data_IF_740917920336
#
_entry.id   IF_740917920336
#
_cell.length_a   1.000
_cell.length_b   1.000
_cell.length_c   1.000
_cell.angle_alpha   90.00
_cell.angle_beta   90.00
_cell.angle_gamma   90.00
#
_symmetry.space_group_name_H-M   'P 1'
#
loop_
_entity.id
_entity.type
_entity.pdbx_description
1 polymer ?
#
# COMPACT_ATOMS: atom_id res chain seq x y z
N UNK A 1 -24.28 -6.31 -21.14
CA UNK A 1 -22.83 -6.58 -21.28
C UNK A 1 -22.35 -6.17 -22.14
N UNK A 2 -22.70 -7.61 -23.43
CA UNK A 2 -22.15 -7.56 -24.75
C UNK A 2 -21.82 -6.03 -25.20
N UNK A 3 -22.42 -4.88 -25.30
CA UNK A 3 -22.03 -3.57 -25.54
C UNK A 3 -20.66 -2.95 -24.95
N UNK A 4 -20.65 -3.38 -23.35
CA UNK A 4 -19.15 -2.71 -22.82
C UNK A 4 -18.28 -3.09 -23.41
N UNK A 5 -18.55 -4.55 -23.62
CA UNK A 5 -17.12 -5.35 -24.56
C UNK A 5 -17.11 -5.13 -25.40
N UNK A 6 -17.73 -4.84 -26.59
CA UNK A 6 -17.38 -4.10 -27.75
C UNK A 6 -16.69 -2.61 -27.74
N UNK A 7 -17.10 -1.74 -26.64
CA UNK A 7 -16.47 -0.86 -26.66
C UNK A 7 -15.29 -0.64 -26.46
N UNK A 8 -14.68 -1.62 -25.04
CA UNK A 8 -13.46 -2.19 -24.97
C UNK A 8 -12.44 -2.68 -25.75
N UNK A 9 -12.42 -3.64 -26.78
CA UNK A 9 -12.24 -4.31 -27.64
C UNK A 9 -11.91 -2.93 -28.65
N UNK A 10 -12.85 -2.49 -29.27
CA UNK A 10 -12.86 -1.44 -30.41
C UNK A 10 -11.62 -0.16 -29.74
N UNK A 11 -11.31 0.07 -28.63
CA UNK A 11 -10.72 1.20 -27.84
C UNK A 11 -9.43 0.65 -27.64
N UNK A 12 -9.27 -0.51 -27.07
CA UNK A 12 -7.74 -1.26 -27.40
C UNK A 12 -7.13 -1.96 -28.55
N UNK A 13 -8.13 -1.55 -29.67
CA UNK A 13 -7.41 -2.26 -31.15
C UNK A 13 -6.84 -1.07 -31.89
N UNK A 14 -7.52 0.17 -31.17
CA UNK A 14 -6.69 1.48 -31.81
C UNK A 14 -5.41 1.94 -31.17
N UNK A 15 -5.58 1.57 -30.21
CA UNK A 15 -4.08 1.96 -29.53
C UNK A 15 -2.57 0.95 -29.69
N UNK A 16 -1.86 2.07 -30.35
CA UNK A 16 -0.61 2.22 -30.75
C UNK A 16 0.71 1.16 -29.51
N UNK A 17 0.18 1.53 -28.41
CA UNK A 17 1.29 1.59 -27.70
C UNK A 17 0.76 0.71 -26.35
N UNK A 18 1.46 -0.14 -25.79
CA UNK A 18 0.37 -0.97 -24.41
C UNK A 18 -0.10 0.16 -23.45
N UNK A 19 -1.06 0.02 -22.72
CA UNK A 19 -1.64 0.75 -21.55
C UNK A 19 -0.83 1.16 -20.25
N UNK A 20 -1.20 2.15 -19.94
CA UNK A 20 -0.70 2.02 -18.45
C UNK A 20 -2.05 2.05 -17.36
N UNK A 21 -2.47 0.94 -16.34
CA UNK A 21 -3.10 0.97 -15.68
C UNK A 21 -3.13 1.50 -14.54
N UNK A 22 -4.14 2.29 -13.73
CA UNK A 22 -3.87 2.69 -12.05
C UNK A 22 -4.73 1.79 -11.55
N UNK A 23 -4.13 1.44 -10.60
CA UNK A 23 -4.74 0.22 -9.21
C UNK A 23 -4.66 0.48 -7.79
N UNK A 24 -6.11 0.97 -7.54
CA UNK A 24 -5.60 1.22 -5.61
C UNK A 24 -6.14 0.27 -5.23
N UNK A 25 -6.37 0.21 -3.67
CA UNK A 25 -6.57 -0.35 -2.93
C UNK A 25 -8.19 -1.50 -3.42
N UNK A 26 -9.13 -1.22 -3.95
CA UNK A 26 -10.02 -1.81 -4.66
C UNK A 26 -10.00 -3.44 -4.84
N UNK A 27 -8.59 -2.95 -5.93
CA UNK A 27 -7.96 -4.62 -6.39
C UNK A 27 -7.83 -5.39 -5.26
N UNK A 28 -7.16 -4.68 -4.29
CA UNK A 28 -6.89 -6.06 -3.57
C UNK A 28 -8.08 -6.67 -2.60
N UNK A 29 -8.58 -5.64 -2.16
CA UNK A 29 -9.60 -5.69 -1.09
C UNK A 29 -11.07 -6.84 -2.05
N UNK A 30 -11.07 -6.94 -3.21
CA UNK A 30 -11.84 -7.38 -4.35
C UNK A 30 -11.56 -8.90 -4.41
N UNK A 31 -10.10 -8.97 -4.00
CA UNK A 31 -9.54 -10.26 -4.63
C UNK A 31 -8.81 -10.72 -3.63
N UNK A 32 -8.35 -10.08 -2.75
CA UNK A 32 -7.55 -10.93 -1.19
C UNK A 32 -8.57 -11.21 -0.59
N UNK A 33 -7.78 -12.57 0.62
CA UNK A 33 -8.91 -12.62 2.08
C UNK A 33 -8.81 -11.83 3.06
N UNK A 34 -7.92 -11.15 3.17
CA UNK A 34 -7.44 -10.05 3.81
C UNK A 34 -6.71 -8.67 3.19
N UNK A 35 -7.12 -7.53 3.51
CA UNK A 35 -6.67 -6.32 2.60
C UNK A 35 -7.62 -5.21 3.49
N UNK A 36 -7.18 -4.03 3.38
CA UNK A 36 -8.09 -2.84 4.40
C UNK A 36 -7.44 -1.88 3.44
N UNK A 37 -8.67 -1.10 3.40
CA UNK A 37 -9.10 0.36 3.48
C UNK A 37 -8.19 1.45 3.66
N UNK A 38 -7.52 2.27 3.60
CA UNK A 38 -6.49 3.02 5.10
C UNK A 38 -7.36 3.44 5.90
N UNK A 39 -8.37 3.83 6.13
CA UNK A 39 -8.70 3.69 7.57
C UNK A 39 -8.98 2.92 7.87
N UNK A 40 -9.94 1.80 7.51
CA UNK A 40 -9.77 0.05 7.84
C UNK A 40 -7.76 -0.15 8.47
N UNK A 41 -7.02 0.21 7.84
CA UNK A 41 -6.04 -0.49 8.17
C UNK A 41 -5.68 0.59 9.79
N UNK A 42 -5.99 1.56 9.60
CA UNK A 42 -5.39 2.81 10.72
C UNK A 42 -6.38 2.16 11.82
N UNK A 43 -7.05 1.79 12.08
CA UNK A 43 -8.26 1.35 12.64
C UNK A 43 -7.54 -0.36 13.44
N UNK A 44 -7.50 -0.78 12.19
CA UNK A 44 -7.13 -2.46 12.78
C UNK A 44 -5.81 -2.25 13.61
N UNK A 45 -4.67 -1.52 13.45
CA UNK A 45 -3.64 -1.34 14.05
C UNK A 45 -4.08 -0.62 15.24
N UNK A 46 -4.99 0.06 15.88
CA UNK A 46 -4.79 0.95 16.64
C UNK A 46 -6.38 0.04 17.83
N UNK A 47 -6.78 -0.91 17.26
CA UNK A 47 -7.67 -2.01 17.74
C UNK A 47 -6.73 -3.14 18.35
N UNK A 48 -5.66 -3.07 17.74
CA UNK A 48 -4.79 -4.33 18.04
C UNK A 48 -3.79 -3.61 19.13
N UNK A 49 -3.42 -2.18 18.59
CA UNK A 49 -2.77 -1.99 19.74
C UNK A 49 -3.28 -1.60 22.07
N UNK A 50 -4.60 -1.08 21.20
CA UNK A 50 -4.91 -0.31 22.56
C UNK A 50 -6.10 -1.74 22.85
N UNK A 51 -6.86 -2.52 22.24
CA UNK A 51 -7.65 -3.52 22.24
C UNK A 51 -9.24 -2.86 22.86
N UNK A 52 -9.35 -1.63 22.36
CA UNK A 52 -10.37 -0.83 22.43
C UNK A 52 -10.78 -0.08 21.20
N UNK A 53 -11.65 -0.31 20.38
CA UNK A 53 -12.16 0.89 19.48
C UNK A 53 -12.42 2.24 19.74
N UNK A 54 -12.89 2.60 20.89
CA UNK A 54 -12.79 3.96 21.23
C UNK A 54 -11.83 5.10 20.76
N UNK A 55 -10.61 3.73 20.75
CA UNK A 55 -9.27 5.06 20.78
C UNK A 55 -9.06 5.39 19.79
N UNK A 56 -9.77 4.53 18.46
CA UNK A 56 -9.33 4.65 17.13
C UNK A 56 -10.15 6.36 16.62
N UNK A 57 -11.02 6.39 17.52
CA UNK A 57 -12.25 7.54 17.12
C UNK A 57 -11.71 8.78 17.81
N UNK A 58 -11.77 8.55 19.08
CA UNK A 58 -10.73 9.35 20.11
C UNK A 58 -10.01 10.43 19.10
N UNK A 59 -8.79 9.09 18.52
CA UNK A 59 -7.75 10.09 17.82
C UNK A 59 -7.79 10.26 16.74
N UNK A 60 -9.35 10.21 15.80
CA UNK A 60 -9.59 10.81 14.76
C UNK A 60 -10.58 11.60 15.13
N UNK A 61 -11.05 12.17 16.07
CA UNK A 61 -11.33 13.46 16.28
C UNK A 61 -10.00 14.42 16.96
N UNK A 62 -9.46 14.28 16.89
CA UNK A 62 -8.09 15.07 17.68
C UNK A 62 -7.62 15.52 16.54
N UNK A 63 -7.66 14.57 15.02
CA UNK A 63 -7.03 14.93 13.89
C UNK A 63 -8.18 15.69 12.71
N UNK A 64 -9.04 16.44 13.36
CA UNK A 64 -9.80 17.09 12.92
C UNK A 64 -9.39 18.63 11.64
N UNK A 65 -9.23 18.13 10.67
CA UNK A 65 -8.40 19.62 9.67
C UNK A 65 -9.49 20.29 8.84
N UNK A 66 -10.20 21.46 9.36
CA UNK A 66 -11.06 21.87 7.86
C UNK A 66 -12.17 21.49 7.25
N UNK A 67 -12.63 21.27 8.68
CA UNK A 67 -14.00 20.55 8.22
C UNK A 67 -13.52 18.78 8.06
N UNK A 68 -12.45 17.92 7.80
CA UNK A 68 -12.56 16.73 7.57
C UNK A 68 -11.45 16.45 8.44
N UNK A 69 -11.28 14.95 9.11
CA UNK A 69 -10.36 14.10 9.39
C UNK A 69 -9.59 13.85 8.45
N UNK A 70 -7.97 14.37 9.11
CA UNK A 70 -6.93 13.82 8.16
C UNK A 70 -6.27 12.58 8.31
N UNK A 71 -6.48 12.02 7.32
CA UNK A 71 -5.76 10.26 8.11
C UNK A 71 -4.15 10.05 7.95
N UNK A 72 -3.63 11.20 7.49
CA UNK A 72 -2.45 11.39 7.42
C UNK A 72 -1.72 11.53 8.64
N UNK A 73 -2.50 12.67 9.22
CA UNK A 73 -2.26 13.31 10.88
C UNK A 73 -2.71 12.27 11.93
N UNK A 74 -3.77 11.18 11.28
CA UNK A 74 -4.04 9.78 12.23
C UNK A 74 -3.01 8.99 12.28
N UNK A 75 -2.39 9.05 11.07
CA UNK A 75 -1.14 7.97 11.20
C UNK A 75 -0.13 8.48 11.84
N UNK A 76 0.36 9.87 11.61
CA UNK A 76 1.53 10.20 12.95
C UNK A 76 1.80 9.51 13.61
N UNK A 77 0.34 10.19 14.47
CA UNK A 77 -0.23 10.17 16.28
C UNK A 77 -0.07 8.68 16.44
N UNK A 78 -0.59 7.45 15.77
CA UNK A 78 -0.78 6.80 15.66
C UNK A 78 0.29 5.70 15.87
N UNK A 79 1.29 6.10 14.89
CA UNK A 79 2.80 5.64 14.96
C UNK A 79 3.44 6.16 15.90
N UNK A 80 3.39 7.30 16.52
CA UNK A 80 3.70 7.66 17.87
C UNK A 80 3.81 6.91 18.67
N UNK A 81 2.44 6.64 18.88
CA UNK A 81 1.65 5.52 20.13
C UNK A 81 1.95 4.15 19.69
N UNK A 82 1.84 4.02 18.59
CA UNK A 82 2.62 2.56 18.59
C UNK A 82 4.02 2.32 18.70
N UNK A 83 5.23 3.01 18.36
CA UNK A 83 6.33 2.75 18.45
C UNK A 83 6.73 3.18 19.65
N UNK A 84 5.57 3.53 20.85
CA UNK A 84 6.19 3.73 22.09
C UNK A 84 5.70 2.20 23.09
N UNK A 85 4.56 2.31 22.59
CA UNK A 85 3.84 0.74 23.62
C UNK A 85 3.88 0.00 22.67
N UNK A 86 4.36 -0.21 21.92
CA UNK A 86 4.59 -1.94 21.53
C UNK A 86 6.15 -2.41 21.76
N UNK A 87 6.88 -1.33 22.16
CA UNK A 87 8.27 -1.60 22.42
C UNK A 87 8.26 -2.54 23.73
N UNK A 88 7.38 -2.97 24.37
CA UNK A 88 7.50 -2.91 25.92
C UNK A 88 6.19 -4.19 25.97
N UNK A 89 5.62 -4.66 24.59
CA UNK A 89 4.55 -5.45 24.63
C UNK A 89 4.29 -6.64 23.90
N UNK A 90 4.30 -7.96 24.77
CA UNK A 90 5.09 -9.17 24.22
C UNK A 90 3.70 -9.76 22.59
N UNK A 91 2.59 -9.13 22.37
CA UNK A 91 1.92 -9.34 21.33
C UNK A 91 2.83 -8.94 19.77
N UNK A 92 3.43 -8.12 20.18
CA UNK A 92 4.30 -7.09 19.00
C UNK A 92 5.88 -7.73 19.02
N UNK A 93 6.35 -8.98 19.54
CA UNK A 93 7.35 -9.59 19.88
C UNK A 93 7.88 -9.59 18.80
N UNK A 94 7.39 -10.48 17.60
CA UNK A 94 7.77 -10.56 16.46
C UNK A 94 8.17 -9.43 15.33
N UNK A 95 7.89 -8.17 15.43
CA UNK A 95 7.85 -7.05 15.28
C UNK A 95 8.91 -5.99 15.52
N UNK A 96 9.44 -6.84 17.21
CA UNK A 96 10.30 -6.07 17.64
C UNK A 96 11.72 -6.89 17.51
N UNK A 97 11.33 -7.95 17.11
CA UNK A 97 12.74 -8.86 16.61
C UNK A 97 13.15 -8.00 15.27
N UNK A 98 12.12 -7.79 14.19
CA UNK A 98 12.67 -7.26 13.24
C UNK A 98 13.37 -5.69 13.23
N UNK A 99 12.17 -5.37 14.08
CA UNK A 99 13.04 -3.62 14.53
C UNK A 99 14.12 -3.91 15.14
N UNK A 100 14.38 -4.56 16.03
CA UNK A 100 16.22 -4.03 16.77
C UNK A 100 17.34 -5.40 15.72
N UNK A 101 16.84 -6.44 14.66
CA UNK A 101 17.36 -6.28 14.15
C UNK A 101 17.97 -5.90 12.76
N UNK A 102 17.20 -4.62 12.02
CA UNK A 102 17.56 -4.30 11.12
C UNK A 102 17.92 -2.84 11.94
N UNK A 103 17.61 -2.38 13.37
CA UNK A 103 18.31 -1.16 14.26
C UNK A 103 19.94 -1.57 13.79
N UNK A 104 20.27 -3.03 14.23
CA UNK A 104 22.10 -3.48 14.93
C UNK A 104 22.72 -3.37 13.80
N UNK A 105 21.94 -3.08 12.63
CA UNK A 105 22.28 -3.20 11.04
C UNK A 105 22.55 -1.45 10.37
N UNK A 106 22.30 -0.90 11.67
CA UNK A 106 21.89 1.00 11.10
C UNK A 106 20.96 1.06 10.36
N UNK A 107 20.09 0.19 10.40
CA UNK A 107 18.37 0.20 9.33
C UNK A 107 17.94 0.75 10.13
N UNK A 108 17.35 2.15 9.96
CA UNK A 108 16.14 2.22 11.18
C UNK A 108 14.42 2.24 10.41
N UNK A 109 13.80 1.35 10.64
CA UNK A 109 12.26 0.86 10.63
C UNK A 109 11.37 1.87 11.43
N UNK A 110 10.46 1.69 11.15
CA UNK A 110 9.18 2.07 12.34
C UNK A 110 8.92 0.78 12.79
N UNK A 111 8.49 0.63 14.12
CA UNK A 111 7.43 -0.30 14.43
C UNK A 111 5.81 -0.75 13.66
N UNK A 112 5.81 0.21 13.44
CA UNK A 112 4.20 0.49 12.99
C UNK A 112 4.25 0.40 11.72
N UNK A 113 5.39 0.86 10.70
CA UNK A 113 5.48 0.44 9.49
C UNK A 113 5.84 -0.98 9.34
N UNK A 114 7.19 -1.70 9.86
CA UNK A 114 7.29 -2.80 10.08
C UNK A 114 5.62 -4.16 10.58
N UNK A 115 4.94 -3.57 11.07
CA UNK A 115 3.64 -3.75 11.38
C UNK A 115 2.48 -3.27 10.32
N UNK A 116 2.77 -2.39 10.07
CA UNK A 116 1.80 -2.72 8.32
C UNK A 116 2.29 -3.59 7.57
N UNK A 117 3.38 -3.91 7.36
CA UNK A 117 3.79 -4.96 6.45
C UNK A 117 3.62 -6.27 6.64
N UNK A 118 3.67 -6.53 8.14
CA UNK A 118 2.72 -8.12 8.70
C UNK A 118 1.52 -8.11 8.15
N UNK A 119 0.31 -6.85 8.33
CA UNK A 119 -1.02 -7.13 8.25
C UNK A 119 -0.86 -7.26 6.87
N UNK A 120 -0.20 -6.60 5.98
CA UNK A 120 -0.26 -6.61 4.59
C UNK A 120 0.27 -7.88 3.61
N UNK A 121 1.34 -8.84 4.39
CA UNK A 121 2.18 -9.84 3.56
C UNK A 121 1.56 -11.32 2.76
N UNK A 122 0.31 -10.68 3.36
CA UNK A 122 -0.84 -12.27 3.34
C UNK A 122 -1.58 -11.88 1.71
N UNK A 123 -0.87 -12.57 0.64
CA UNK A 123 -1.52 -12.30 -0.61
C UNK A 123 -2.40 -13.59 -1.28
N UNK A 124 -3.11 -14.11 -0.02
CA UNK A 124 -3.78 -15.39 -0.57
C UNK A 124 -5.44 -14.97 -1.07
N UNK A 125 -5.81 -15.44 -2.63
CA UNK A 125 -6.95 -14.71 -2.85
C UNK A 125 -7.87 -15.57 -2.59
N UNK A 126 -9.27 -14.80 -2.78
CA UNK A 126 -10.70 -15.09 -2.47
C UNK A 126 -11.01 -16.15 -3.28
N UNK A 127 -11.30 -17.90 -2.80
CA UNK A 127 -11.56 -18.63 -4.36
C UNK A 127 -12.54 -18.27 -4.67
N UNK A 128 -13.45 -17.77 -4.60
CA UNK A 128 -15.07 -17.05 -4.81
C UNK A 128 -14.79 -16.35 -5.98
N UNK A 129 -13.67 -15.39 -6.41
CA UNK A 129 -13.08 -14.15 -7.43
C UNK A 129 -12.53 -15.31 -8.29
N UNK A 130 -12.11 -16.48 -8.30
CA UNK A 130 -11.15 -17.56 -9.53
C UNK A 130 -11.77 -17.26 -10.49
N UNK A 131 -13.25 -17.69 -11.05
CA UNK A 131 -13.73 -16.77 -12.16
C UNK A 131 -13.10 -16.00 -13.01
N UNK A 132 -13.70 -14.66 -12.36
CA UNK A 132 -12.80 -13.36 -12.20
C UNK A 132 -11.72 -13.04 -12.45
N UNK A 133 -10.67 -13.69 -11.48
CA UNK A 133 -9.40 -13.58 -11.98
C UNK A 133 -8.83 -14.36 -13.36
N UNK A 134 -9.21 -15.39 -13.57
CA UNK A 134 -9.35 -16.39 -14.88
C UNK A 134 -9.71 -15.20 -16.38
N UNK A 135 -10.14 -14.41 -16.16
CA UNK A 135 -10.70 -13.79 -17.46
C UNK A 135 -9.69 -12.40 -17.47
N UNK A 136 -9.57 -11.95 -16.48
CA UNK A 136 -8.66 -10.78 -16.02
C UNK A 136 -6.94 -11.39 -16.25
N UNK A 137 -6.66 -12.17 -16.36
CA UNK A 137 -5.44 -12.67 -16.08
C UNK A 137 -5.04 -13.20 -17.80
N UNK A 138 -6.46 -13.47 -18.56
CA UNK A 138 -6.20 -12.99 -20.13
C UNK A 138 -5.77 -11.97 -20.73
N UNK A 139 -6.95 -10.98 -20.19
CA UNK A 139 -6.61 -9.41 -20.50
C UNK A 139 -5.04 -9.00 -19.83
N UNK A 140 -4.46 -9.15 -18.92
CA UNK A 140 -3.25 -9.14 -18.40
C UNK A 140 -1.87 -8.34 -19.46
N UNK A 141 -2.19 -9.72 -20.59
CA UNK A 141 -1.36 -9.98 -21.00
C UNK A 141 -0.90 -8.45 -22.27
N UNK A 142 -1.77 -7.43 -22.72
CA UNK A 142 -1.57 -6.30 -23.21
C UNK A 142 -1.53 -5.04 -22.30
N UNK A 143 -0.82 -5.19 -20.70
CA UNK A 143 -0.93 -3.74 -20.46
C UNK A 143 0.86 -3.70 -20.34
N UNK A 144 1.11 -2.74 -20.42
CA UNK A 144 2.76 -2.14 -20.72
C UNK A 144 2.96 -2.31 -19.34
N UNK A 145 2.20 -1.52 -18.11
CA UNK A 145 3.10 -0.66 -17.00
C UNK A 145 1.89 -0.50 -15.79
N UNK A 146 2.38 -0.91 -14.44
CA UNK A 146 0.91 -0.71 -13.43
C UNK A 146 1.54 0.49 -12.89
N UNK A 147 0.12 1.49 -12.31
CA UNK A 147 0.73 2.67 -11.21
C UNK A 147 0.18 2.12 -10.10
N UNK A 148 0.60 2.18 -8.91
CA UNK A 148 -0.61 1.90 -7.91
C UNK A 148 -0.09 2.80 -6.63
N UNK A 149 -0.75 2.88 -5.59
CA UNK A 149 -0.64 3.27 -4.21
C UNK A 149 -0.75 1.92 -3.54
N UNK A 150 -0.94 0.58 -3.83
CA UNK A 150 -1.33 -0.34 -2.80
C UNK A 150 0.24 -0.95 -2.66
N UNK A 151 -0.04 -1.15 -0.85
CA UNK A 151 1.83 -1.88 -0.30
C UNK A 151 1.79 -3.08 -0.88
N UNK A 152 0.93 -3.66 -1.04
CA UNK A 152 1.04 -5.58 -1.07
C UNK A 152 1.52 -5.70 -2.31
N UNK A 153 1.72 -6.92 -2.56
CA UNK A 153 2.38 -7.58 -4.05
C UNK A 153 1.97 -8.14 -5.15
N UNK A 154 0.40 -8.41 -4.44
CA UNK A 154 -0.75 -8.98 -5.40
C UNK A 154 -0.60 -8.27 -6.79
N UNK A 155 -0.17 -7.06 -6.80
CA UNK A 155 -0.01 -6.80 -8.18
C UNK A 155 0.65 -7.33 -8.95
N UNK A 156 1.86 -7.46 -8.53
CA UNK A 156 3.25 -7.94 -8.70
C UNK A 156 3.23 -9.87 -9.45
N UNK A 157 2.90 -10.44 -8.16
CA UNK A 157 2.21 -11.70 -8.82
C UNK A 157 0.90 -12.14 -9.87
N UNK A 158 0.24 -11.34 -9.77
CA UNK A 158 -1.05 -11.12 -10.55
C UNK A 158 -0.21 -10.79 -11.77
N UNK A 159 0.52 -9.75 -12.18
CA UNK A 159 0.80 -9.62 -13.88
C UNK A 159 1.99 -9.88 -13.83
N UNK A 160 3.11 -10.22 -13.09
CA UNK A 160 3.99 -11.03 -13.30
C UNK A 160 5.20 -9.78 -13.53
N UNK A 161 4.84 -8.68 -12.81
CA UNK A 161 5.74 -7.47 -13.08
C UNK A 161 6.25 -7.37 -12.19
N UNK A 162 7.60 -6.36 -12.09
CA UNK A 162 8.22 -6.53 -11.32
C UNK A 162 8.12 -4.61 -10.33
N UNK A 163 8.04 -5.13 -8.93
CA UNK A 163 7.90 -3.61 -8.65
C UNK A 163 9.24 -2.61 -8.39
N UNK A 164 8.31 -1.46 -8.46
CA UNK A 164 9.76 -0.62 -8.77
C UNK A 164 8.95 0.87 -7.66
N UNK A 165 10.17 0.87 -6.34
CA UNK A 165 9.32 1.48 -5.51
C UNK A 165 10.09 2.99 -5.32
N UNK A 166 9.16 3.76 -4.94
CA UNK A 166 9.70 5.15 -4.44
C UNK A 166 10.52 5.87 -5.88
N UNK A 167 11.38 6.41 -5.86
CA UNK A 167 12.40 7.22 -6.58
C UNK A 167 12.72 6.69 -8.12
N UNK A 168 13.31 5.06 -7.86
CA UNK A 168 14.06 4.33 -9.04
C UNK A 168 12.83 3.84 -9.78
N UNK A 169 12.27 5.09 -10.47
CA UNK A 169 11.20 5.07 -11.36
C UNK A 169 11.73 5.87 -12.50
N UNK A 170 13.03 6.86 -12.44
CA UNK A 170 13.69 7.76 -12.83
C UNK A 170 14.68 7.04 -14.19
N UNK A 171 14.91 6.09 -13.86
CA UNK A 171 16.01 4.87 -14.55
C UNK A 171 16.06 3.78 -14.97
N UNK A 172 14.52 3.38 -14.80
CA UNK A 172 14.29 1.89 -14.63
C UNK A 172 13.24 1.73 -16.22
N UNK A 173 13.70 0.28 -16.92
CA UNK A 173 12.25 -0.22 -17.94
C UNK A 173 10.78 0.06 -17.34
N UNK A 174 10.16 0.95 -18.20
CA UNK A 174 9.03 0.92 -18.04
C UNK A 174 7.69 -0.42 -18.12
N UNK A 175 8.05 -1.37 -19.14
CA UNK A 175 8.05 -2.09 -19.52
C UNK A 175 7.92 -3.51 -18.54
N UNK A 176 6.35 -3.84 -17.98
CA UNK A 176 6.65 -4.82 -17.29
C UNK A 176 6.72 -4.67 -15.64
N UNK A 177 6.46 -3.76 -15.38
CA UNK A 177 6.88 -2.84 -14.09
C UNK A 177 5.74 -2.20 -13.59
N UNK A 178 5.50 -2.73 -11.94
CA UNK A 178 4.91 -1.68 -11.42
C UNK A 178 5.48 -1.16 -10.67
N UNK A 179 4.76 0.25 -10.55
CA UNK A 179 5.21 1.28 -10.01
C UNK A 179 4.52 2.15 -8.50
N UNK A 180 4.85 1.63 -6.96
CA UNK A 180 4.72 1.85 -6.19
C UNK A 180 4.78 3.52 -5.42
N UNK A 181 3.54 4.03 -5.34
CA UNK A 181 3.81 5.77 -5.33
C UNK A 181 3.85 5.53 -3.41
N UNK A 182 3.36 5.21 -2.98
CA UNK A 182 3.30 4.71 -1.52
C UNK A 182 4.52 3.99 -0.68
N UNK A 183 5.24 3.23 -1.74
CA UNK A 183 6.19 2.28 -0.96
C UNK A 183 5.71 0.91 -1.04
N UNK A 184 6.29 -0.06 -0.19
CA UNK A 184 6.06 -1.21 -0.48
C UNK A 184 6.24 -1.91 0.72
N UNK A 185 5.55 -3.26 1.20
CA UNK A 185 5.52 -3.91 2.47
C UNK A 185 7.41 -4.81 2.27
N UNK A 186 7.42 -4.60 0.67
CA UNK A 186 8.53 -5.91 0.92
C UNK A 186 10.27 -4.01 1.26
N UNK A 187 9.32 -3.28 1.74
CA UNK A 187 10.98 -2.35 1.87
C UNK A 187 10.12 -1.53 3.04
N UNK A 188 9.71 -1.34 4.54
CA UNK A 188 9.01 -0.58 5.28
C UNK A 188 9.89 0.93 5.60
N UNK A 189 10.96 1.02 5.11
CA UNK A 189 11.44 2.64 5.22
C UNK A 189 11.09 3.47 4.16
N UNK A 190 10.64 2.60 2.60
CA UNK A 190 9.67 3.28 1.72
C UNK A 190 8.27 3.81 2.05
N UNK A 191 7.65 3.37 2.70
CA UNK A 191 6.09 3.57 2.93
C UNK A 191 5.96 5.12 3.63
N UNK A 192 5.16 5.12 2.49
CA UNK A 192 4.49 6.94 2.85
C UNK A 192 2.96 6.75 3.28
N UNK A 193 2.84 6.92 4.74
CA UNK A 193 1.54 6.89 5.18
C UNK A 193 1.34 7.91 6.41
N UNK A 194 2.24 8.73 6.60
CA UNK A 194 2.44 9.91 7.94
C UNK A 194 2.00 11.12 7.21
N UNK A 195 1.77 11.96 8.07
CA UNK A 195 1.85 13.57 7.53
C UNK A 195 3.64 13.53 7.18
N UNK A 196 4.34 13.25 7.94
CA UNK A 196 5.61 13.45 7.96
C UNK A 196 6.36 12.73 6.72
N UNK A 197 5.68 11.35 6.15
CA UNK A 197 6.27 10.89 5.48
C UNK A 197 5.85 11.70 3.68
N UNK A 198 4.33 12.12 4.06
CA UNK A 198 3.95 12.96 2.93
C UNK A 198 4.56 14.09 2.42
N UNK A 199 5.19 15.26 3.52
CA UNK A 199 5.85 15.94 3.36
C UNK A 199 7.28 15.56 2.86
N UNK A 200 7.95 15.04 3.05
CA UNK A 200 8.83 14.20 2.97
C UNK A 200 9.27 13.83 1.19
N UNK A 201 8.04 13.50 0.94
CA UNK A 201 8.27 12.76 -0.15
C UNK A 201 7.74 13.78 -1.16
N UNK A 202 6.94 14.79 -1.08
CA UNK A 202 6.53 16.45 -1.77
C UNK A 202 8.26 17.34 -2.25
N UNK A 203 9.01 17.17 -0.99
CA UNK A 203 9.70 17.55 -0.99
C UNK A 203 11.10 17.38 -1.58
N UNK A 204 11.20 16.12 -1.72
CA UNK A 204 11.75 14.84 -3.07
C UNK A 204 11.66 15.35 -4.27
N UNK A 205 10.36 15.09 -4.42
CA UNK A 205 9.58 15.30 -6.06
C UNK A 205 9.77 16.97 -5.99
N UNK A 206 9.88 17.98 -5.53
CA UNK A 206 10.10 19.24 -6.21
C UNK A 206 12.11 19.65 -6.40
N UNK A 207 12.94 18.40 -5.45
CA UNK A 207 13.99 18.99 -5.38
C UNK A 207 14.44 17.81 -7.21
N UNK A 208 13.59 17.16 -7.78
CA UNK A 208 13.64 16.74 -8.87
C UNK A 208 12.88 17.25 -9.75
N UNK A 209 12.04 18.40 -9.88
CA UNK A 209 11.87 19.21 -10.73
C UNK A 209 12.49 20.46 -10.77
N UNK A 210 13.39 20.90 -10.25
CA UNK A 210 14.72 22.06 -10.02
C UNK A 210 15.85 21.41 -10.80
#
# INVERSE_FOLDING_TARGET
MASLKMQLSEFFSGMRNHPILFLGTGFSLRYLKQSYTWYDLLKKISDDLYGNPRKFLDLVDTCYVNGKSSLELVAERLETKFNELAADDERFNEINDIFYDYMAKGIRYSRFKIYICKLLEDISEKEEMSQELAELVKARKNIGSILTTNYDLYVEKFFKFSPLIGNNILLSNPYGSVYKIHGCVSDASSMVITQSDYNKFEQKYELIKA
#
